data_IF_138173750724
#
_entry.id   IF_138173750724
#
_cell.length_a   1.000
_cell.length_b   1.000
_cell.length_c   1.000
_cell.angle_alpha   90.00
_cell.angle_beta   90.00
_cell.angle_gamma   90.00
#
_symmetry.space_group_name_H-M   'P 1'
#
loop_
_entity.id
_entity.type
_entity.pdbx_description
1 polymer ?
#
# COMPACT_ATOMS: atom_id res chain seq x y z
N UNK A 1 6.96 -64.88 -24.66
CA UNK A 1 8.06 -64.85 -25.76
C UNK A 1 8.67 -63.57 -25.59
N UNK A 2 9.70 -62.99 -24.65
CA UNK A 2 11.09 -63.51 -24.80
C UNK A 2 11.41 -62.59 -26.23
N UNK A 3 12.42 -60.89 -26.08
CA UNK A 3 13.40 -61.52 -25.84
C UNK A 3 14.03 -60.18 -25.19
N UNK A 4 14.74 -59.86 -24.14
CA UNK A 4 15.88 -58.78 -23.50
C UNK A 4 17.38 -58.65 -24.63
N UNK A 5 17.33 -57.15 -24.61
CA UNK A 5 19.21 -56.91 -25.19
C UNK A 5 19.49 -55.51 -24.66
N UNK A 6 19.39 -55.31 -23.33
CA UNK A 6 20.84 -55.03 -22.76
C UNK A 6 22.38 -54.67 -23.60
N UNK A 7 22.71 -53.41 -23.05
CA UNK A 7 24.01 -53.08 -23.41
C UNK A 7 24.49 -51.96 -22.70
N UNK A 8 24.97 -52.48 -21.56
CA UNK A 8 25.98 -51.51 -19.98
C UNK A 8 27.59 -51.26 -20.97
N UNK A 9 28.67 -50.40 -20.16
CA UNK A 9 29.55 -50.35 -19.80
C UNK A 9 30.15 -49.41 -20.61
N UNK A 10 30.82 -48.27 -20.79
CA UNK A 10 32.40 -48.48 -19.95
C UNK A 10 32.30 -47.07 -18.97
N UNK A 11 32.23 -47.04 -17.46
CA UNK A 11 33.63 -47.20 -16.63
C UNK A 11 34.60 -46.47 -17.23
N UNK A 12 34.96 -44.90 -16.66
CA UNK A 12 36.60 -44.76 -16.72
C UNK A 12 36.78 -43.70 -15.46
N UNK A 13 37.22 -44.93 -14.22
CA UNK A 13 38.14 -44.50 -13.06
C UNK A 13 39.53 -44.53 -12.91
N UNK A 14 39.70 -43.60 -12.82
CA UNK A 14 41.40 -43.81 -11.79
C UNK A 14 41.99 -42.55 -11.64
N UNK A 15 42.14 -41.48 -10.68
CA UNK A 15 43.03 -41.36 -9.54
C UNK A 15 44.29 -40.42 -10.08
N UNK A 16 44.32 -39.54 -9.16
CA UNK A 16 44.31 -39.13 -7.65
C UNK A 16 44.65 -38.13 -7.40
N UNK A 17 44.82 -37.62 -6.09
CA UNK A 17 45.72 -36.33 -5.90
C UNK A 17 44.71 -35.61 -4.67
N UNK A 18 45.05 -36.24 -3.68
CA UNK A 18 44.79 -35.68 -2.11
C UNK A 18 45.96 -34.93 -1.45
N UNK A 19 44.98 -33.79 -0.72
CA UNK A 19 45.44 -32.95 0.09
C UNK A 19 45.23 -31.54 0.21
N UNK A 20 44.66 -30.50 1.25
CA UNK A 20 43.95 -30.50 2.72
C UNK A 20 43.88 -29.05 2.57
N UNK A 21 43.32 -28.89 3.56
CA UNK A 21 42.75 -27.86 4.23
C UNK A 21 42.98 -25.50 3.82
N UNK A 22 42.30 -25.01 4.53
CA UNK A 22 41.36 -24.77 4.92
C UNK A 22 40.37 -23.92 4.92
N UNK A 23 39.63 -23.57 5.44
CA UNK A 23 38.33 -23.26 6.04
C UNK A 23 38.30 -21.58 5.56
N UNK A 24 37.35 -20.64 4.79
CA UNK A 24 36.80 -19.87 5.59
C UNK A 24 35.42 -18.86 4.76
N UNK A 25 34.81 -19.74 5.85
CA UNK A 25 33.63 -18.88 5.61
C UNK A 25 33.45 -17.24 4.93
N UNK A 26 32.53 -17.41 3.87
CA UNK A 26 32.10 -15.95 3.36
C UNK A 26 30.58 -15.80 3.69
N UNK A 27 30.18 -15.10 4.57
CA UNK A 27 28.31 -14.60 4.48
C UNK A 27 27.89 -14.31 3.03
N UNK A 28 26.55 -15.01 3.27
CA UNK A 28 25.25 -15.60 2.61
C UNK A 28 24.98 -14.05 2.01
N UNK A 29 24.58 -14.39 0.20
CA UNK A 29 24.18 -13.23 -0.43
C UNK A 29 23.01 -12.65 0.26
N UNK A 30 23.39 -11.41 0.59
CA UNK A 30 21.89 -10.72 0.93
C UNK A 30 21.46 -10.16 0.06
N UNK A 31 20.14 -10.08 -0.17
CA UNK A 31 18.92 -9.58 -0.55
C UNK A 31 19.16 -8.05 -1.27
N UNK A 32 20.44 -7.74 -1.90
CA UNK A 32 20.09 -6.19 -2.37
C UNK A 32 19.25 -6.35 -3.33
N UNK A 33 18.10 -6.23 -3.25
CA UNK A 33 16.81 -5.58 -4.37
C UNK A 33 17.41 -3.96 -4.40
N UNK A 34 17.67 -4.27 -5.89
CA UNK A 34 18.14 -2.80 -6.27
C UNK A 34 16.89 -2.03 -5.99
N UNK A 35 17.11 -1.13 -5.85
CA UNK A 35 15.67 0.04 -5.36
C UNK A 35 15.28 0.49 -6.83
N UNK A 36 13.92 0.38 -7.05
CA UNK A 36 12.75 0.28 -8.26
C UNK A 36 13.24 1.45 -8.89
N UNK A 37 13.87 1.58 -10.12
CA UNK A 37 13.83 2.86 -10.75
C UNK A 37 12.96 3.51 -10.66
N UNK A 38 13.50 4.65 -10.48
CA UNK A 38 12.38 6.11 -10.21
C UNK A 38 11.59 6.56 -11.45
N UNK A 39 10.44 6.34 -11.28
CA UNK A 39 9.80 6.38 -12.49
C UNK A 39 9.73 8.17 -12.56
N UNK A 40 9.79 8.34 -13.75
CA UNK A 40 9.82 9.47 -14.22
C UNK A 40 8.93 10.07 -14.35
N UNK A 41 8.36 11.26 -13.59
CA UNK A 41 7.21 11.77 -12.89
C UNK A 41 6.26 11.61 -13.97
N UNK A 42 5.15 10.82 -14.18
CA UNK A 42 4.58 11.35 -15.13
C UNK A 42 3.47 13.14 -14.88
N UNK A 43 4.32 13.55 -15.77
CA UNK A 43 3.70 14.56 -16.83
C UNK A 43 2.43 15.13 -16.44
N UNK A 44 1.66 15.33 -15.25
CA UNK A 44 0.19 15.78 -15.94
C UNK A 44 -0.19 15.78 -14.43
N UNK A 45 -1.66 16.26 -14.78
CA UNK A 45 -2.52 16.06 -13.37
C UNK A 45 -3.08 14.84 -13.72
N UNK A 46 -3.36 13.88 -12.54
CA UNK A 46 -3.96 12.40 -12.39
C UNK A 46 -5.50 12.60 -12.97
N UNK A 47 -5.32 11.63 -13.86
CA UNK A 47 -7.18 11.51 -14.88
C UNK A 47 -7.91 9.96 -13.67
N UNK A 48 -9.02 10.51 -14.04
CA UNK A 48 -10.39 9.63 -13.51
C UNK A 48 -9.89 8.26 -13.14
N UNK A 49 -9.55 7.98 -14.33
CA UNK A 49 -8.79 6.01 -14.75
C UNK A 49 -7.75 5.82 -14.07
N UNK A 50 -7.11 6.63 -13.68
CA UNK A 50 -5.71 6.24 -12.65
C UNK A 50 -6.19 6.44 -11.43
N UNK A 51 -7.07 7.23 -10.91
CA UNK A 51 -7.44 7.24 -9.58
C UNK A 51 -8.68 5.91 -9.39
N UNK A 52 -9.38 5.90 -10.47
CA UNK A 52 -10.37 4.53 -10.22
C UNK A 52 -9.24 3.34 -9.85
N UNK A 53 -8.37 3.06 -10.92
CA UNK A 53 -7.19 1.96 -11.03
C UNK A 53 -6.39 1.53 -9.31
N UNK A 54 -6.32 2.95 -8.85
CA UNK A 54 -5.98 2.97 -7.69
C UNK A 54 -6.90 2.80 -6.73
N UNK A 55 -7.43 3.33 -6.57
CA UNK A 55 -8.75 3.07 -5.66
C UNK A 55 -9.03 1.54 -5.43
N UNK A 56 -9.29 0.84 -6.44
CA UNK A 56 -9.39 -0.74 -6.53
C UNK A 56 -8.15 -1.61 -6.42
N UNK A 57 -7.06 -0.96 -6.38
CA UNK A 57 -6.05 -1.98 -5.82
C UNK A 57 -5.98 -2.12 -4.30
N UNK A 58 -6.13 -0.40 -3.80
CA UNK A 58 -6.54 -0.50 -1.98
C UNK A 58 -7.73 -1.38 -1.95
N UNK A 59 -8.86 -0.84 -2.43
CA UNK A 59 -10.16 -1.75 -2.27
C UNK A 59 -9.83 -3.38 -2.26
N UNK A 60 -9.27 -3.85 -3.17
CA UNK A 60 -8.59 -4.97 -3.27
C UNK A 60 -7.83 -5.64 -1.98
N UNK A 61 -6.63 -5.22 -1.81
CA UNK A 61 -6.12 -4.97 -0.77
C UNK A 61 -6.92 -5.10 0.97
N UNK A 62 -7.43 -4.51 0.98
CA UNK A 62 -8.46 -4.20 2.24
C UNK A 62 -9.52 -5.52 2.14
N UNK A 63 -10.26 -5.75 1.06
CA UNK A 63 -10.75 -7.00 0.86
C UNK A 63 -10.03 -8.14 1.52
N UNK A 64 -9.08 -8.54 1.00
CA UNK A 64 -8.25 -10.22 1.10
C UNK A 64 -7.52 -10.03 2.15
N UNK A 65 -6.95 -8.71 3.14
CA UNK A 65 -6.13 -8.44 4.26
C UNK A 65 -7.66 -8.57 5.32
N UNK A 66 -8.75 -7.61 5.05
CA UNK A 66 -9.91 -7.53 6.16
C UNK A 66 -10.74 -8.63 6.18
N UNK A 67 -10.74 -9.32 4.98
CA UNK A 67 -11.93 -10.28 4.89
C UNK A 67 -13.35 -9.65 4.51
N UNK A 68 -13.40 -8.35 3.91
CA UNK A 68 -14.47 -7.85 3.70
C UNK A 68 -15.08 -8.20 2.49
N UNK A 69 -16.84 -8.01 2.80
CA UNK A 69 -17.37 -8.23 1.47
C UNK A 69 -17.10 -7.30 0.58
N UNK A 70 -17.61 -7.60 -1.24
CA UNK A 70 -17.45 -6.94 -2.26
C UNK A 70 -17.71 -5.39 -1.65
N UNK A 71 -16.90 -4.52 -2.11
CA UNK A 71 -17.26 -3.21 -1.87
C UNK A 71 -18.36 -2.44 -2.56
N UNK A 72 -19.43 -1.09 -2.34
CA UNK A 72 -20.24 -0.54 -2.52
C UNK A 72 -18.98 -0.24 -3.74
N UNK A 73 -20.26 0.14 -5.23
CA UNK A 73 -19.70 0.69 -6.76
C UNK A 73 -19.48 2.06 -6.25
N UNK A 74 -17.74 2.13 -7.00
CA UNK A 74 -17.55 3.94 -6.99
C UNK A 74 -18.39 4.68 -7.64
N UNK A 75 -18.65 6.00 -7.16
CA UNK A 75 -19.23 6.77 -8.26
C UNK A 75 -18.61 7.40 -9.23
N UNK A 76 -17.21 7.55 -8.81
CA UNK A 76 -16.40 8.28 -10.18
C UNK A 76 -16.49 7.53 -11.57
N UNK A 77 -16.48 7.47 -12.70
CA UNK A 77 -16.89 7.47 -14.20
C UNK A 77 -15.52 7.47 -14.68
N UNK A 78 -15.19 6.25 -15.29
CA UNK A 78 -13.77 6.26 -16.25
C UNK A 78 -13.85 7.38 -17.43
N UNK A 79 -12.77 8.08 -17.12
CA UNK A 79 -11.86 9.34 -18.09
C UNK A 79 -11.00 9.54 -17.71
N UNK A 80 -10.63 9.58 -19.37
CA UNK A 80 -9.38 10.43 -19.79
C UNK A 80 -8.78 11.87 -19.23
N UNK A 81 -9.94 12.23 -18.79
CA UNK A 81 -9.96 13.97 -18.21
C UNK A 81 -9.25 13.91 -16.91
N UNK A 82 -8.57 14.45 -16.40
CA UNK A 82 -8.08 14.65 -15.01
C UNK A 82 -9.03 15.03 -14.16
N UNK A 83 -8.70 13.68 -13.27
CA UNK A 83 -9.40 13.60 -11.93
C UNK A 83 -9.81 15.15 -10.91
N UNK A 84 -11.08 15.37 -10.60
CA UNK A 84 -11.05 17.09 -9.66
C UNK A 84 -10.79 16.11 -8.27
N UNK A 85 -10.45 17.17 -7.53
CA UNK A 85 -10.31 17.01 -5.56
C UNK A 85 -11.67 16.04 -5.57
N UNK A 86 -12.65 16.74 -5.56
CA UNK A 86 -13.82 16.57 -4.96
C UNK A 86 -14.41 14.98 -5.03
N UNK A 87 -14.44 14.58 -6.10
CA UNK A 87 -14.55 12.57 -6.35
C UNK A 87 -13.28 12.13 -5.67
N UNK A 88 -12.43 12.25 -5.66
CA UNK A 88 -11.38 12.03 -5.10
C UNK A 88 -11.53 11.35 -3.51
N UNK A 89 -11.46 12.72 -3.59
CA UNK A 89 -12.05 12.95 -1.40
C UNK A 89 -13.13 12.20 -1.49
N UNK A 90 -14.40 12.13 -1.79
CA UNK A 90 -16.11 10.99 -1.53
C UNK A 90 -15.20 9.81 -2.05
N UNK A 91 -14.58 9.25 -2.77
CA UNK A 91 -13.89 8.39 -3.08
C UNK A 91 -13.06 7.43 -1.84
N UNK A 92 -12.35 8.15 -1.06
CA UNK A 92 -11.49 8.10 -0.24
C UNK A 92 -12.44 7.73 1.42
N UNK A 93 -13.36 8.92 0.79
CA UNK A 93 -14.25 8.72 2.39
C UNK A 93 -15.63 6.80 2.04
N UNK A 94 -15.53 6.69 1.27
CA UNK A 94 -16.19 5.72 0.82
C UNK A 94 -15.54 4.08 1.29
N UNK A 95 -14.06 4.16 0.95
CA UNK A 95 -13.31 3.47 1.46
C UNK A 95 -12.96 2.80 2.52
N UNK A 96 -12.41 4.45 3.39
CA UNK A 96 -12.78 4.50 5.01
C UNK A 96 -13.90 4.18 5.61
N UNK A 97 -15.00 4.16 5.11
CA UNK A 97 -16.20 4.08 5.58
C UNK A 97 -16.57 2.33 5.37
N UNK A 98 -16.32 1.99 4.34
CA UNK A 98 -15.88 0.45 3.84
C UNK A 98 -15.16 -0.61 5.08
N UNK A 99 -13.92 0.27 5.11
CA UNK A 99 -13.13 -0.59 6.28
C UNK A 99 -13.23 -0.55 7.55
N UNK A 100 -14.27 0.73 7.76
CA UNK A 100 -14.54 1.08 9.33
C UNK A 100 -15.34 -0.04 10.30
N UNK A 101 -16.20 -1.18 9.46
CA UNK A 101 -16.40 -2.37 10.80
C UNK A 101 -15.24 -3.45 10.83
N UNK A 102 -14.13 -2.88 10.72
CA UNK A 102 -13.02 -3.82 10.85
C UNK A 102 -11.78 -3.64 12.03
N UNK A 103 -12.50 -1.43 12.07
CA UNK A 103 -11.59 -1.25 12.82
C UNK A 103 -11.12 -1.42 14.59
N UNK A 104 -9.89 -1.77 14.72
CA UNK A 104 -9.52 -2.32 16.04
C UNK A 104 -9.24 -1.49 17.18
N UNK A 105 -8.91 0.10 16.81
CA UNK A 105 -8.26 0.89 17.13
C UNK A 105 -9.10 2.50 17.15
N UNK A 106 -9.20 3.27 17.80
CA UNK A 106 -9.53 4.57 17.41
C UNK A 106 -9.11 5.55 17.74
N UNK A 107 -8.44 6.25 17.22
CA UNK A 107 -7.41 7.54 17.21
C UNK A 107 -8.04 8.80 18.08
N UNK A 108 -7.30 9.40 18.79
CA UNK A 108 -7.80 10.71 18.78
C UNK A 108 -7.95 12.08 17.59
N UNK A 109 -9.21 12.16 17.81
CA UNK A 109 -9.34 13.04 16.68
C UNK A 109 -8.43 14.37 16.69
N UNK A 110 -8.07 14.25 15.18
CA UNK A 110 -7.13 15.37 14.54
C UNK A 110 -7.68 17.03 14.84
N UNK A 111 -6.65 17.90 14.61
CA UNK A 111 -7.60 19.24 14.53
C UNK A 111 -7.97 19.82 13.64
N UNK A 112 -8.89 20.11 13.57
CA UNK A 112 -9.55 20.20 11.66
C UNK A 112 -9.32 22.26 11.99
N UNK A 113 -9.47 22.83 10.40
CA UNK A 113 -9.53 24.01 10.26
C UNK A 113 -10.17 23.80 9.32
N UNK A 114 -11.06 24.91 8.95
CA UNK A 114 -12.58 24.41 7.97
C UNK A 114 -11.83 25.56 7.05
N UNK A 115 -11.29 26.69 7.58
CA UNK A 115 -11.09 27.69 6.74
C UNK A 115 -10.07 27.29 5.29
N UNK A 116 -9.16 26.15 6.02
CA UNK A 116 -8.61 25.51 4.76
C UNK A 116 -8.87 24.57 3.85
N UNK A 117 -10.06 24.15 3.61
CA UNK A 117 -10.72 23.72 3.30
C UNK A 117 -11.23 24.29 1.90
N UNK A 118 -11.13 23.89 0.90
CA UNK A 118 -11.35 24.56 -0.43
C UNK A 118 -11.51 23.28 -1.34
N UNK A 119 -12.96 23.25 -0.96
CA UNK A 119 -13.40 22.37 -2.18
C UNK A 119 -15.05 22.80 -2.63
N UNK A 120 -15.48 23.08 -3.39
CA UNK A 120 -16.44 23.28 -3.85
C UNK A 120 -17.67 22.58 -3.90
N UNK A 121 -17.47 21.19 -3.53
CA UNK A 121 -19.19 20.52 -3.38
C UNK A 121 -19.30 20.68 -1.62
N UNK A 122 -20.24 20.71 -1.48
CA UNK A 122 -20.77 20.70 0.31
C UNK A 122 -20.76 19.07 0.61
N UNK A 123 -20.64 18.11 -0.06
CA UNK A 123 -20.52 16.70 0.56
C UNK A 123 -19.20 16.53 0.59
N UNK A 124 -18.20 16.61 -0.58
CA UNK A 124 -16.90 16.43 -0.73
C UNK A 124 -16.37 17.37 0.47
N UNK A 125 -16.70 18.40 1.10
CA UNK A 125 -16.02 19.15 2.32
C UNK A 125 -16.22 18.15 3.44
N UNK A 126 -17.48 18.09 3.78
CA UNK A 126 -17.98 16.96 5.15
C UNK A 126 -17.13 15.34 4.80
N UNK A 127 -17.51 15.14 3.40
CA UNK A 127 -15.89 14.27 3.53
C UNK A 127 -14.52 13.99 3.98
N UNK A 128 -14.37 15.26 3.56
CA UNK A 128 -13.00 16.14 3.90
C UNK A 128 -12.66 16.15 5.40
N UNK A 129 -13.29 16.29 6.11
CA UNK A 129 -13.79 17.10 7.64
C UNK A 129 -13.80 15.44 8.57
N UNK A 130 -14.04 14.74 7.60
CA UNK A 130 -14.25 13.03 8.63
C UNK A 130 -12.94 12.81 8.23
N UNK A 131 -12.42 12.84 7.01
CA UNK A 131 -11.19 11.74 6.84
C UNK A 131 -10.03 12.40 7.48
N UNK A 132 -9.97 13.95 7.55
CA UNK A 132 -8.92 14.63 8.28
C UNK A 132 -9.22 14.36 10.25
N UNK A 133 -10.53 14.52 10.48
CA UNK A 133 -10.53 14.13 11.86
C UNK A 133 -9.96 12.77 12.55
N UNK A 134 -10.20 11.59 11.46
CA UNK A 134 -9.65 10.46 11.73
C UNK A 134 -8.17 10.45 11.17
N UNK A 135 -7.58 11.42 10.91
CA UNK A 135 -6.41 11.79 10.55
C UNK A 135 -5.90 11.19 9.18
N UNK A 136 -6.87 10.60 8.15
CA UNK A 136 -6.98 9.66 7.10
C UNK A 136 -6.43 10.93 6.12
N UNK A 137 -6.37 11.96 6.12
CA UNK A 137 -5.81 13.08 4.79
C UNK A 137 -5.15 14.43 6.26
N UNK A 138 -4.22 14.90 5.60
CA UNK A 138 -3.86 15.47 6.10
C UNK A 138 -4.37 16.71 6.17
N UNK A 139 -4.35 17.98 7.33
CA UNK A 139 -5.17 19.28 7.33
C UNK A 139 -4.74 20.29 5.89
N UNK A 140 -3.54 20.57 5.88
CA UNK A 140 -3.26 21.29 4.93
C UNK A 140 -2.55 20.43 3.11
N UNK A 141 -3.25 19.32 3.18
CA UNK A 141 -2.70 18.17 2.30
C UNK A 141 -3.30 18.82 0.81
N UNK A 142 -2.12 18.92 -0.66
CA UNK A 142 -2.83 19.60 -1.70
C UNK A 142 -4.29 18.82 -1.96
N UNK A 143 -4.65 17.52 -1.60
CA UNK A 143 -6.29 16.87 -2.08
C UNK A 143 -7.10 17.75 -1.35
N UNK A 144 -7.19 19.06 -0.61
CA UNK A 144 -8.10 19.36 0.11
C UNK A 144 -7.97 21.08 0.06
N UNK A 145 -6.83 21.84 0.45
CA UNK A 145 -5.95 23.04 0.61
C UNK A 145 -5.21 23.58 -0.55
N UNK A 146 -5.14 22.40 -1.73
CA UNK A 146 -4.33 22.96 -2.98
C UNK A 146 -4.83 24.04 -3.70
N UNK A 147 -4.03 24.75 -4.38
CA UNK A 147 -5.11 26.22 -4.97
C UNK A 147 -5.54 25.73 -6.23
N UNK A 148 -5.49 24.44 -6.83
CA UNK A 148 -5.82 23.93 -8.23
C UNK A 148 -7.04 22.69 -8.04
N UNK A 149 -7.87 22.60 -8.77
CA UNK A 149 -9.09 21.81 -9.10
C UNK A 149 -8.79 20.29 -8.79
N UNK A 150 -7.56 19.87 -9.57
CA UNK A 150 -6.78 18.97 -10.04
C UNK A 150 -5.52 18.29 -8.89
N UNK A 151 -5.01 17.03 -8.73
CA UNK A 151 -4.10 16.81 -8.58
C UNK A 151 -2.80 16.60 -9.33
N UNK A 152 -1.33 16.37 -8.85
CA UNK A 152 -0.29 16.12 -9.46
C UNK A 152 -0.39 14.56 -9.56
N UNK A 153 0.34 13.31 -9.90
CA UNK A 153 0.39 12.62 -9.70
C UNK A 153 1.40 12.48 -8.08
N UNK A 154 2.64 13.38 -7.98
CA UNK A 154 2.98 13.02 -6.51
C UNK A 154 2.10 13.39 -5.69
N UNK A 155 1.56 14.60 -5.58
CA UNK A 155 0.70 14.85 -4.37
C UNK A 155 -0.39 13.60 -4.31
N UNK A 156 -1.32 13.27 -4.97
CA UNK A 156 -2.01 11.81 -5.20
C UNK A 156 -1.16 10.83 -4.51
N UNK A 157 -0.04 10.24 -5.19
CA UNK A 157 0.30 9.20 -4.38
C UNK A 157 0.72 9.56 -3.32
N UNK A 158 1.07 11.06 -2.28
CA UNK A 158 1.43 10.92 -1.33
C UNK A 158 0.38 11.16 -0.35
N UNK A 159 -0.96 11.68 -0.69
CA UNK A 159 -2.03 11.20 -0.13
C UNK A 159 -2.52 9.90 -0.15
N UNK A 160 -2.48 9.07 -1.28
CA UNK A 160 -2.81 7.70 -0.79
C UNK A 160 -1.81 6.85 -0.26
N UNK A 161 -0.56 7.19 -0.25
CA UNK A 161 0.17 6.27 0.97
C UNK A 161 -0.09 6.73 2.28
N UNK A 162 -0.39 7.66 2.81
CA UNK A 162 -0.80 8.24 4.10
C UNK A 162 -2.25 7.79 4.20
N UNK A 163 -3.04 7.86 3.69
CA UNK A 163 -4.31 7.30 4.20
C UNK A 163 -4.35 6.08 4.11
N UNK A 164 -3.39 4.88 3.67
CA UNK A 164 -3.05 3.43 3.50
C UNK A 164 -2.47 3.27 4.65
N UNK A 165 -1.69 4.29 5.13
CA UNK A 165 -0.57 3.48 6.52
C UNK A 165 -1.69 4.04 7.85
N UNK A 166 -2.64 5.12 7.52
CA UNK A 166 -3.43 5.42 8.75
C UNK A 166 -4.87 3.86 8.63
N UNK A 167 -4.94 3.89 7.20
CA UNK A 167 -5.94 2.43 7.59
C UNK A 167 -5.45 1.11 7.87
N UNK A 168 -3.79 1.23 7.54
CA UNK A 168 -3.50 0.00 8.24
C UNK A 168 -2.82 0.01 9.89
N UNK A 169 -2.86 1.36 10.20
CA UNK A 169 -3.07 1.72 11.78
C UNK A 169 -4.46 1.57 12.60
N UNK A 170 -5.92 1.66 11.88
CA UNK A 170 -6.98 1.34 12.33
C UNK A 170 -7.40 0.06 12.73
N UNK A 171 -6.63 -0.51 11.26
CA UNK A 171 -7.13 -2.42 11.61
C UNK A 171 -6.19 -2.72 12.05
N UNK A 172 -5.26 -2.50 12.72
CA UNK A 172 -3.74 -3.93 13.15
C UNK A 172 -4.25 -3.21 14.42
N UNK A 173 -4.20 -4.82 15.20
CA UNK A 173 -3.74 -5.05 16.79
C UNK A 173 -2.72 -4.93 16.78
N UNK A 174 -2.00 -4.31 17.70
CA UNK A 174 -0.26 -4.44 18.56
C UNK A 174 -0.53 -5.75 18.76
N UNK A 175 0.92 -6.82 17.91
CA UNK A 175 1.18 -8.00 18.43
C UNK A 175 2.44 -8.46 18.82
N UNK A 176 2.85 -8.92 19.43
CA UNK A 176 4.52 -8.88 20.00
C UNK A 176 4.97 -8.91 18.99
N UNK A 177 4.39 -9.79 17.56
CA UNK A 177 5.29 -10.08 16.16
C UNK A 177 5.48 -9.11 15.76
N UNK A 178 4.65 -8.05 15.59
CA UNK A 178 4.97 -6.96 14.75
C UNK A 178 4.84 -5.48 15.79
N UNK A 179 5.13 -5.46 16.45
CA UNK A 179 5.38 -4.71 18.01
C UNK A 179 6.34 -4.74 18.68
N UNK A 180 7.61 -4.27 18.67
CA UNK A 180 8.69 -4.95 19.71
C UNK A 180 8.54 -4.57 20.86
N UNK A 181 7.94 -3.33 20.82
CA UNK A 181 7.67 -2.79 22.11
C UNK A 181 7.13 -2.93 23.08
N UNK A 182 6.06 -3.97 22.79
CA UNK A 182 5.61 -4.91 23.55
C UNK A 182 6.18 -6.40 24.11
N UNK A 183 7.55 -6.28 23.99
CA UNK A 183 8.10 -7.43 23.91
C UNK A 183 8.85 -7.31 25.31
N UNK A 184 8.65 -6.02 25.86
CA UNK A 184 9.87 -4.87 27.02
C UNK A 184 8.83 -5.38 28.46
N UNK A 185 8.32 -6.10 28.08
CA UNK A 185 7.21 -6.70 29.82
C UNK A 185 8.14 -7.49 30.55
N UNK A 186 9.59 -7.67 30.45
CA UNK A 186 10.18 -8.34 30.93
C UNK A 186 11.30 -7.82 31.61
N UNK A 187 11.50 -6.59 32.87
CA UNK A 187 12.50 -6.19 33.15
C UNK A 187 12.17 -5.56 34.74
N UNK A 188 11.88 -6.14 35.27
CA UNK A 188 11.40 -5.73 37.45
C UNK A 188 12.34 -7.00 37.91
#
# INVERSE_FOLDING_TARGET
MTKSIFALFLVGILAGGQAAQEAQTKPGTGLIKKPPKAVKGLSGPVTSSEVIAVCHRVESALQRVLKLPPAPKTALKESTAPARRDPIVLEFERLYIYARPKFVVTFRPALIDRSLIDLKSTAARQAAEQLILAGCIGRAAPLVSGPGETLSARDFGETVGHFIARLAEYTHTPTSRFSPYLNGAAGN
#
